data_IF_980055743704
#
_entry.id   IF_980055743704
#
_cell.length_a   1.000
_cell.length_b   1.000
_cell.length_c   1.000
_cell.angle_alpha   90.00
_cell.angle_beta   90.00
_cell.angle_gamma   90.00
#
_symmetry.space_group_name_H-M   'P 1'
#
loop_
_entity.id
_entity.type
_entity.pdbx_description
1 polymer ?
#
# COMPACT_ATOMS: atom_id res chain seq x y z
N UNK A 1 -3.50 -20.65 9.03
CA UNK A 1 -3.95 -18.95 9.17
C UNK A 1 -5.04 -17.98 8.52
N UNK A 2 -5.92 -17.08 9.44
CA UNK A 2 -6.49 -16.19 8.79
C UNK A 2 -6.11 -15.08 8.42
N UNK A 3 -6.13 -14.66 7.18
CA UNK A 3 -5.76 -12.84 6.97
C UNK A 3 -5.80 -11.62 7.99
N UNK A 4 -4.46 -11.23 8.33
CA UNK A 4 -4.75 -9.74 9.49
C UNK A 4 -5.05 -8.82 8.85
N UNK A 5 -4.74 -8.36 7.34
CA UNK A 5 -4.91 -7.54 6.68
C UNK A 5 -5.28 -7.76 5.31
N UNK A 6 -6.10 -6.68 4.18
CA UNK A 6 -6.73 -6.61 3.06
C UNK A 6 -5.64 -6.12 1.80
N UNK A 7 -5.46 -6.52 1.47
CA UNK A 7 -4.26 -5.39 0.10
C UNK A 7 -5.03 -5.48 -1.25
N UNK A 8 -5.43 -3.73 -1.41
CA UNK A 8 -5.69 -4.00 -2.67
C UNK A 8 -4.37 -3.14 -3.70
N UNK A 9 -4.18 -4.18 -4.36
CA UNK A 9 -2.99 -4.39 -5.57
C UNK A 9 -3.64 -3.63 -6.59
N UNK A 10 -3.23 -2.47 -6.92
CA UNK A 10 -3.66 -1.88 -8.36
C UNK A 10 -3.06 -2.43 -9.87
N UNK A 11 -1.20 -2.13 -8.89
CA UNK A 11 -0.22 -2.32 -10.29
C UNK A 11 0.87 -2.58 -8.74
N UNK A 12 2.07 -2.92 -9.87
CA UNK A 12 2.79 -3.76 -9.16
C UNK A 12 3.61 -5.14 -9.73
N UNK A 13 4.55 -5.71 -9.79
CA UNK A 13 4.89 -7.15 -10.28
C UNK A 13 4.69 -8.09 -9.61
N UNK A 14 4.39 -9.17 -10.28
CA UNK A 14 3.64 -10.68 -9.88
C UNK A 14 4.62 -11.42 -8.56
N UNK A 15 5.76 -10.89 -8.76
CA UNK A 15 6.79 -11.76 -7.44
C UNK A 15 6.35 -10.76 -6.20
N UNK A 16 5.73 -9.61 -5.67
CA UNK A 16 5.61 -8.76 -5.05
C UNK A 16 4.16 -9.24 -4.38
N UNK A 17 3.16 -9.44 -5.92
CA UNK A 17 1.70 -10.45 -5.17
C UNK A 17 1.92 -11.44 -4.07
N UNK A 18 3.05 -12.21 -4.76
CA UNK A 18 2.87 -13.82 -3.74
C UNK A 18 3.96 -13.74 -3.01
N UNK A 19 4.73 -12.85 -2.90
CA UNK A 19 5.50 -12.12 -1.27
C UNK A 19 4.16 -11.72 -0.52
N UNK A 20 3.84 -10.97 -1.33
CA UNK A 20 2.45 -10.37 0.32
C UNK A 20 1.41 -11.50 0.66
N UNK A 21 0.95 -12.71 -0.50
CA UNK A 21 0.45 -13.90 -0.09
C UNK A 21 0.95 -14.44 0.98
N UNK A 22 2.49 -14.82 1.29
CA UNK A 22 3.35 -15.67 1.50
C UNK A 22 2.86 -14.71 3.02
N UNK A 23 3.44 -13.80 3.41
CA UNK A 23 3.10 -13.28 4.69
C UNK A 23 2.04 -12.81 4.83
N UNK A 24 1.13 -14.06 4.67
CA UNK A 24 -0.25 -14.55 4.67
C UNK A 24 -1.48 -12.87 4.59
N UNK A 25 -1.37 -12.42 3.94
CA UNK A 25 -1.73 -11.28 3.77
C UNK A 25 -3.21 -11.53 2.51
N UNK A 26 -4.48 -10.95 2.52
CA UNK A 26 -5.47 -10.74 1.52
C UNK A 26 -5.07 -10.12 0.61
N UNK A 27 -4.21 -10.52 -0.77
CA UNK A 27 -4.17 -9.66 -1.26
C UNK A 27 -5.35 -9.71 -2.60
N UNK A 28 -6.02 -8.52 -3.02
CA UNK A 28 -7.06 -8.33 -4.20
C UNK A 28 -6.50 -7.36 -5.43
N UNK A 29 -7.22 -7.22 -6.49
CA UNK A 29 -6.94 -6.27 -6.77
C UNK A 29 -8.25 -4.88 -7.13
N UNK A 30 -9.09 -5.55 -6.37
CA UNK A 30 -9.90 -4.53 -5.98
C UNK A 30 -10.99 -4.78 -4.96
N UNK A 31 -11.69 -3.61 -4.37
CA UNK A 31 -12.23 -3.78 -3.10
C UNK A 31 -13.20 -4.30 -3.36
N UNK A 32 -13.59 -5.55 -2.11
CA UNK A 32 -15.19 -5.91 -2.47
C UNK A 32 -15.87 -5.46 -1.22
N UNK A 33 -17.19 -5.02 -1.40
CA UNK A 33 -17.84 -4.41 -0.13
C UNK A 33 -18.05 -5.46 0.84
N UNK A 34 -18.08 -5.25 2.21
CA UNK A 34 -18.34 -6.13 3.01
C UNK A 34 -16.95 -6.63 3.94
N UNK A 35 -15.97 -6.58 3.46
CA UNK A 35 -14.55 -6.70 4.25
C UNK A 35 -14.30 -5.99 5.29
N UNK A 36 -13.91 -7.07 6.86
CA UNK A 36 -13.76 -5.95 8.19
C UNK A 36 -12.37 -5.80 8.17
N UNK A 37 -11.44 -6.44 7.42
CA UNK A 37 -10.09 -6.43 7.54
C UNK A 37 -9.22 -5.03 7.55
N UNK A 38 -8.40 -4.51 8.19
CA UNK A 38 -7.76 -3.39 7.80
C UNK A 38 -7.13 -3.44 6.78
N UNK A 39 -7.64 -2.31 5.79
CA UNK A 39 -7.39 -2.49 4.38
C UNK A 39 -5.97 -1.27 3.99
N UNK A 40 -5.38 -2.13 3.32
CA UNK A 40 -4.32 -1.05 2.54
C UNK A 40 -4.36 -1.16 0.76
N UNK A 41 -3.98 -0.08 0.58
CA UNK A 41 -4.28 0.13 -1.13
C UNK A 41 -2.33 0.05 -1.58
N UNK A 42 -2.49 -0.69 -2.69
CA UNK A 42 -0.45 -0.50 -3.13
C UNK A 42 -0.82 -0.46 -4.44
N UNK A 43 0.00 0.84 -4.68
CA UNK A 43 0.13 0.96 -6.49
C UNK A 43 1.20 2.76 -6.73
N UNK A 44 0.70 2.38 -8.35
CA UNK A 44 1.15 3.66 -8.31
C UNK A 44 0.21 5.38 -7.71
N UNK A 45 0.40 6.48 -8.76
CA UNK A 45 0.12 7.57 -8.50
C UNK A 45 -1.90 7.71 -7.89
N UNK A 46 -2.74 6.10 -9.34
CA UNK A 46 -3.93 5.82 -8.97
C UNK A 46 -4.41 5.15 -7.68
N UNK A 47 -3.29 5.25 -6.59
CA UNK A 47 -3.89 4.43 -5.62
C UNK A 47 -4.04 4.92 -4.42
N UNK A 48 -3.81 6.82 -4.25
CA UNK A 48 -4.52 7.35 -3.88
C UNK A 48 -5.54 8.26 -4.04
N UNK A 49 -6.63 7.83 -5.39
CA UNK A 49 -7.32 7.96 -5.50
C UNK A 49 -8.35 6.74 -5.23
N UNK A 50 -8.04 5.87 -5.32
CA UNK A 50 -8.95 4.53 -5.14
C UNK A 50 -8.48 4.17 -3.29
N UNK A 51 -8.09 4.46 -2.65
CA UNK A 51 -7.41 4.90 -1.21
C UNK A 51 -9.29 5.66 -0.57
N UNK A 52 -9.21 6.45 -0.93
CA UNK A 52 -10.51 7.21 -0.64
C UNK A 52 -11.78 6.31 -0.70
N UNK A 53 -11.77 6.05 -1.51
CA UNK A 53 -12.87 4.78 -1.91
C UNK A 53 -13.15 3.61 -0.54
N UNK A 54 -11.89 3.75 -0.09
CA UNK A 54 -11.84 2.06 0.25
C UNK A 54 -12.25 2.66 1.91
N UNK A 55 -13.23 1.42 2.35
CA UNK A 55 -13.77 1.92 4.01
C UNK A 55 -13.25 1.32 4.89
N UNK A 56 -12.45 1.48 5.97
CA UNK A 56 -11.40 0.48 7.17
C UNK A 56 -10.46 0.76 6.64
N UNK A 57 -9.57 1.82 5.17
CA UNK A 57 -8.63 2.25 5.22
C UNK A 57 -7.48 2.98 6.34
N UNK A 58 -5.99 1.99 6.23
CA UNK A 58 -5.05 2.38 7.36
C UNK A 58 -3.89 2.46 7.01
N UNK A 59 -3.93 2.75 5.67
CA UNK A 59 -2.51 2.96 4.75
C UNK A 59 -2.60 2.73 3.56
N UNK A 60 -1.51 3.68 2.90
CA UNK A 60 -1.02 3.67 1.33
C UNK A 60 0.10 3.40 1.22
N UNK A 61 0.45 2.49 0.10
CA UNK A 61 2.05 2.43 -0.34
C UNK A 61 1.79 2.81 -1.84
N UNK A 62 2.90 3.66 -2.22
CA UNK A 62 2.84 4.29 -3.52
C UNK A 62 4.35 3.77 -3.74
N UNK A 63 3.97 2.78 -5.20
CA UNK A 63 5.11 2.19 -5.40
C UNK A 63 5.46 2.91 -7.25
N UNK A 64 6.76 3.31 -7.43
CA UNK A 64 7.08 4.49 -8.35
C UNK A 64 5.93 5.49 -8.49
N UNK A 65 5.60 5.57 -8.12
CA UNK A 65 4.23 6.90 -8.22
C UNK A 65 4.78 8.03 -8.45
N UNK A 66 4.68 8.59 -9.53
CA UNK A 66 4.99 10.53 -10.19
C UNK A 66 3.47 11.14 -10.54
N UNK A 67 4.21 12.26 -10.33
CA UNK A 67 2.76 13.17 -10.69
C UNK A 67 2.10 13.51 -9.43
N UNK A 68 2.18 12.94 -8.57
CA UNK A 68 1.41 13.34 -7.11
C UNK A 68 1.95 14.13 -6.01
N UNK A 69 1.56 15.63 -6.06
CA UNK A 69 1.90 16.44 -5.10
C UNK A 69 1.37 16.68 -3.56
N UNK A 70 0.57 16.16 -3.37
CA UNK A 70 0.01 16.18 -2.24
C UNK A 70 -1.16 15.67 -2.25
N UNK A 71 -1.49 15.22 -0.64
CA UNK A 71 -2.79 14.15 -0.41
C UNK A 71 -3.14 15.01 1.01
N UNK A 72 -4.79 14.83 1.38
CA UNK A 72 -5.32 15.11 2.30
C UNK A 72 -5.77 13.56 3.10
N UNK A 73 -5.18 12.24 2.86
CA UNK A 73 -5.50 11.03 3.55
C UNK A 73 -4.81 11.51 4.72
N UNK A 74 -5.68 11.19 5.45
CA UNK A 74 -5.37 10.75 7.03
C UNK A 74 -4.52 9.85 7.40
N UNK A 75 -4.45 9.04 6.65
CA UNK A 75 -3.60 7.35 7.40
C UNK A 75 -2.21 7.71 6.61
N UNK A 76 -1.28 6.73 7.01
CA UNK A 76 0.23 6.94 6.74
C UNK A 76 -0.01 6.46 5.30
N UNK A 77 1.23 6.99 4.85
CA UNK A 77 1.62 6.18 3.23
C UNK A 77 3.37 6.27 3.57
N UNK A 78 3.64 5.16 2.52
CA UNK A 78 4.79 4.71 2.34
C UNK A 78 5.19 4.30 0.86
N UNK A 79 6.22 5.81 0.80
CA UNK A 79 6.57 5.83 -0.80
C UNK A 79 7.66 5.47 -0.68
N UNK A 80 7.59 4.24 -2.12
CA UNK A 80 8.70 3.45 -2.16
C UNK A 80 8.60 4.04 -4.10
N UNK A 81 10.28 4.22 -4.05
CA UNK A 81 11.21 4.69 -5.41
C UNK A 81 10.03 5.82 -6.48
N UNK A 82 9.26 6.61 -5.76
CA UNK A 82 8.51 7.84 -5.49
C UNK A 82 8.51 9.07 -5.40
N UNK A 83 8.35 9.87 -6.06
CA UNK A 83 8.32 11.33 -6.12
C UNK A 83 8.40 11.42 -4.72
N UNK A 84 8.28 13.15 -3.96
CA UNK A 84 7.74 13.42 -2.56
C UNK A 84 6.95 13.94 -3.10
N UNK A 85 5.65 13.71 -1.80
CA UNK A 85 4.39 14.15 -1.62
C UNK A 85 4.42 15.07 -0.20
N UNK A 86 3.16 16.15 -0.20
CA UNK A 86 3.04 16.14 0.87
C UNK A 86 2.00 16.14 1.43
N UNK A 87 2.20 15.30 2.63
CA UNK A 87 0.89 14.41 3.48
C UNK A 87 1.21 14.32 4.90
N UNK A 88 0.18 14.05 5.68
CA UNK A 88 0.72 13.75 7.08
C UNK A 88 1.68 13.45 7.50
N UNK A 89 1.32 11.77 7.15
CA UNK A 89 2.26 11.04 7.47
C UNK A 89 2.87 10.32 6.33
N UNK A 90 4.20 10.43 6.15
CA UNK A 90 4.78 9.73 5.32
C UNK A 90 5.97 9.07 5.32
N UNK A 91 6.55 7.91 5.37
CA UNK A 91 7.53 7.56 5.70
C UNK A 91 8.49 7.07 3.64
N UNK A 92 9.46 7.47 3.84
CA UNK A 92 10.44 7.17 2.50
C UNK A 92 11.30 6.34 2.40
N UNK A 93 11.00 5.62 1.15
CA UNK A 93 12.18 4.91 0.62
C UNK A 93 12.90 4.60 -0.60
N UNK A 94 13.81 5.31 -0.47
CA UNK A 94 14.31 5.92 -1.85
C UNK A 94 15.73 4.83 -2.41
N UNK A 95 16.27 4.16 -3.81
CA UNK A 95 17.40 3.84 -3.57
C UNK A 95 17.40 2.49 -3.76
N UNK A 96 16.98 1.87 -3.95
CA UNK A 96 17.78 0.27 -3.19
C UNK A 96 17.20 -1.03 -4.17
N UNK A 97 17.31 -2.12 -4.00
CA UNK A 97 16.86 -3.46 -3.94
C UNK A 97 15.02 -3.64 -3.67
N UNK A 98 14.24 -3.62 -5.34
CA UNK A 98 13.13 -3.80 -4.82
C UNK A 98 12.09 -4.92 -3.88
N UNK A 99 12.98 -6.02 -3.31
CA UNK A 99 13.20 -7.21 -2.82
C UNK A 99 13.10 -6.22 -1.40
N UNK A 100 14.10 -5.31 -0.79
CA UNK A 100 14.08 -4.60 -0.07
C UNK A 100 12.84 -4.04 0.46
N UNK A 101 12.18 -3.47 -0.69
CA UNK A 101 11.36 -2.42 -0.40
C UNK A 101 10.24 -2.94 -0.41
N UNK A 102 9.80 -4.06 -0.73
CA UNK A 102 8.75 -5.36 -0.61
C UNK A 102 8.65 -5.83 0.81
N UNK A 103 9.62 -6.27 1.59
CA UNK A 103 9.75 -5.93 2.67
C UNK A 103 9.51 -5.28 3.85
N UNK A 104 10.03 -4.44 3.46
CA UNK A 104 9.15 -2.57 4.05
C UNK A 104 7.78 -2.58 3.39
N UNK A 105 7.24 -3.05 2.67
CA UNK A 105 5.69 -2.93 2.37
C UNK A 105 4.98 -3.96 2.90
N UNK A 106 5.54 -5.09 3.53
CA UNK A 106 5.07 -6.06 4.79
C UNK A 106 5.38 -5.75 6.10
N UNK A 107 6.27 -5.04 5.63
CA UNK A 107 5.99 -4.13 7.44
C UNK A 107 5.90 -3.90 7.93
N UNK A 108 5.68 -2.82 6.84
CA UNK A 108 4.26 -1.55 6.97
C UNK A 108 3.25 -1.62 7.02
N UNK A 109 2.49 -2.53 6.15
CA UNK A 109 1.29 -3.20 6.63
C UNK A 109 1.02 -4.06 8.11
N UNK A 110 1.97 -4.86 8.25
CA UNK A 110 1.86 -5.57 9.63
C UNK A 110 2.31 -4.13 11.19
N UNK A 111 2.40 -3.51 10.87
CA UNK A 111 2.38 -2.23 12.55
C UNK A 111 1.33 -1.17 11.86
N UNK A 112 0.71 -1.33 10.95
CA UNK A 112 -0.73 -0.65 10.32
C UNK A 112 -2.30 -1.25 10.99
N UNK A 113 -1.92 -2.83 10.51
CA UNK A 113 -3.28 -3.65 10.48
C UNK A 113 -3.64 -3.63 11.90
#
# INVERSE_FOLDING_TARGET
MRPEALVIMLDGPAWLEEMLRNEHFKVVRRYERGVALPAFVLGGANAILEARKVPNLHGVILWNATGVKSTDLAVPLLLINSEPIDAHDVTRVSGGDERLAAKLAARFISVHA
#
